data_IF_338613184956
#
_entry.id   IF_338613184956
#
_cell.length_a   1.000
_cell.length_b   1.000
_cell.length_c   1.000
_cell.angle_alpha   90.00
_cell.angle_beta   90.00
_cell.angle_gamma   90.00
#
_symmetry.space_group_name_H-M   'P 1'
#
loop_
_entity.id
_entity.type
_entity.pdbx_description
1 polymer ?
#
# COMPACT_ATOMS: atom_id res chain seq x y z
N UNK A 1 -24.42 -22.75 -27.64
CA UNK A 1 -23.54 -22.46 -27.22
C UNK A 1 -23.45 -21.65 -26.32
N UNK A 2 -23.40 -21.74 -24.73
CA UNK A 2 -23.51 -21.06 -23.49
C UNK A 2 -21.91 -21.03 -23.32
N UNK A 3 -21.43 -19.62 -23.59
CA UNK A 3 -19.95 -19.39 -22.95
C UNK A 3 -20.03 -19.51 -21.59
N UNK A 4 -19.13 -19.37 -20.74
CA UNK A 4 -18.97 -19.36 -19.62
C UNK A 4 -18.39 -17.90 -19.38
N UNK A 5 -19.03 -16.80 -18.70
CA UNK A 5 -19.38 -15.71 -18.65
C UNK A 5 -17.71 -15.37 -17.97
N UNK A 6 -17.47 -13.76 -18.58
CA UNK A 6 -16.12 -13.26 -18.30
C UNK A 6 -16.63 -12.88 -16.82
N UNK A 7 -15.64 -12.65 -16.07
CA UNK A 7 -15.27 -12.57 -14.52
C UNK A 7 -14.14 -11.73 -14.49
N UNK A 8 -14.44 -10.36 -13.79
CA UNK A 8 -13.42 -9.64 -13.20
C UNK A 8 -13.21 -8.99 -11.80
N UNK A 9 -12.12 -9.33 -11.27
CA UNK A 9 -12.27 -8.95 -9.70
C UNK A 9 -11.40 -7.63 -9.70
N UNK A 10 -11.73 -6.50 -9.16
CA UNK A 10 -10.81 -5.76 -8.65
C UNK A 10 -10.72 -5.48 -7.05
N UNK A 11 -9.62 -5.66 -6.28
CA UNK A 11 -9.01 -5.28 -5.01
C UNK A 11 -9.08 -4.01 -4.69
N UNK A 12 -8.76 -3.72 -3.17
CA UNK A 12 -7.96 -2.59 -2.89
C UNK A 12 -6.92 -3.10 -1.32
N UNK A 13 -6.25 -2.14 -1.11
CA UNK A 13 -5.10 -2.46 0.20
C UNK A 13 -5.60 -3.47 1.03
N UNK A 14 -7.63 -3.41 1.15
CA UNK A 14 -7.59 -4.36 2.58
C UNK A 14 -8.18 -5.49 2.50
N UNK A 15 -7.50 -5.83 1.25
CA UNK A 15 -7.45 -7.85 0.79
C UNK A 15 -6.74 -8.04 1.57
N UNK A 16 -5.80 -7.44 1.82
CA UNK A 16 -4.11 -8.08 2.56
C UNK A 16 -3.74 -7.47 4.26
N UNK A 17 -5.30 -7.22 4.34
CA UNK A 17 -4.90 -6.18 5.83
C UNK A 17 -4.59 -7.89 6.61
N UNK A 18 -5.75 -9.15 6.86
CA UNK A 18 -5.58 -10.01 7.31
C UNK A 18 -4.21 -11.03 6.70
N UNK A 19 -3.85 -10.35 5.99
CA UNK A 19 -2.21 -10.95 6.14
C UNK A 19 -1.57 -10.40 6.61
N UNK A 20 -1.78 -9.58 7.51
CA UNK A 20 -0.36 -8.34 8.07
C UNK A 20 0.01 -7.48 7.21
N UNK A 21 -0.25 -7.08 6.15
CA UNK A 21 0.15 -6.01 5.34
C UNK A 21 -1.08 -4.94 5.57
N UNK A 22 -0.53 -3.30 6.50
CA UNK A 22 -1.29 -2.12 6.54
C UNK A 22 -2.42 -1.69 5.75
N UNK A 23 -3.20 -1.76 5.56
CA UNK A 23 -3.50 -0.74 4.31
C UNK A 23 -3.63 1.34 4.79
N UNK A 24 -3.68 1.42 3.81
CA UNK A 24 -3.59 3.31 3.81
C UNK A 24 -4.13 3.95 4.54
N UNK A 25 -5.47 3.52 5.05
CA UNK A 25 -6.68 5.24 5.10
C UNK A 25 -8.07 3.82 6.20
N UNK A 26 -7.57 2.84 6.33
CA UNK A 26 -8.71 2.17 7.10
C UNK A 26 -8.61 2.70 9.05
N UNK A 27 -9.22 2.26 9.47
CA UNK A 27 -9.23 2.27 11.04
C UNK A 27 -8.18 2.63 11.78
N UNK A 28 -7.26 1.60 11.51
CA UNK A 28 -5.43 1.78 11.73
C UNK A 28 -4.65 1.92 10.53
N UNK A 29 -5.41 2.45 9.20
CA UNK A 29 -4.68 2.86 8.71
C UNK A 29 -2.93 3.51 8.84
N UNK A 30 -2.25 3.07 8.07
CA UNK A 30 -0.65 4.43 7.68
C UNK A 30 -1.00 5.66 7.70
N UNK A 31 -1.69 6.26 7.23
CA UNK A 31 -2.14 8.05 6.84
C UNK A 31 -2.98 8.29 7.99
N UNK A 32 -3.48 7.48 8.63
CA UNK A 32 -4.18 8.00 9.86
C UNK A 32 -3.16 7.61 11.22
N UNK A 33 -2.29 6.94 11.24
CA UNK A 33 -1.16 6.72 12.04
C UNK A 33 0.03 7.99 12.23
N UNK A 34 0.59 7.66 10.74
CA UNK A 34 1.45 8.94 10.29
C UNK A 34 0.73 9.70 8.61
N UNK A 35 0.35 11.02 8.71
CA UNK A 35 -0.10 11.52 7.62
C UNK A 35 1.10 11.69 7.00
N UNK A 36 2.24 12.08 7.33
CA UNK A 36 3.43 12.67 6.23
C UNK A 36 3.39 10.88 5.22
N UNK A 37 2.69 9.81 5.54
CA UNK A 37 3.29 8.47 5.06
C UNK A 37 2.72 8.98 3.53
N UNK A 38 1.84 9.39 3.53
CA UNK A 38 1.18 9.88 1.93
C UNK A 38 2.10 10.30 0.62
N UNK A 39 2.95 11.53 1.32
CA UNK A 39 4.36 11.73 1.00
C UNK A 39 5.00 10.73 0.19
N UNK A 40 5.33 9.76 1.19
CA UNK A 40 5.98 8.69 0.72
C UNK A 40 5.62 7.99 -0.80
N UNK A 41 4.31 8.27 -1.59
CA UNK A 41 4.00 7.58 -2.42
C UNK A 41 3.64 8.74 -3.04
N UNK A 42 3.35 9.67 -2.99
CA UNK A 42 3.25 10.76 -3.89
C UNK A 42 4.62 11.34 -4.64
N UNK A 43 3.81 11.55 -6.06
CA UNK A 43 5.48 11.86 -7.05
C UNK A 43 5.91 12.68 -7.09
N UNK A 44 4.87 13.78 -7.03
CA UNK A 44 5.69 15.57 -6.81
C UNK A 44 6.13 15.46 -4.90
N UNK A 45 6.01 14.82 -4.25
CA UNK A 45 6.90 15.03 -2.97
C UNK A 45 8.00 14.10 -2.92
N UNK A 46 7.79 12.93 -3.92
CA UNK A 46 9.11 11.98 -3.77
C UNK A 46 10.36 12.87 -4.79
N UNK A 47 9.84 13.01 -5.77
CA UNK A 47 10.34 14.28 -6.72
C UNK A 47 10.91 15.58 -6.18
N UNK A 48 10.34 16.14 -5.36
CA UNK A 48 10.65 17.69 -4.77
C UNK A 48 12.05 17.32 -3.55
N UNK A 49 12.09 16.04 -2.67
CA UNK A 49 12.93 16.11 -1.69
C UNK A 49 13.41 14.97 -1.86
N UNK A 50 14.66 15.12 -1.67
CA UNK A 50 15.44 13.76 -1.83
C UNK A 50 15.92 12.80 -0.30
N UNK A 51 15.21 13.54 0.98
CA UNK A 51 14.55 12.52 2.13
C UNK A 51 13.38 12.10 2.31
N UNK A 52 12.51 12.52 1.44
CA UNK A 52 11.26 12.01 1.29
C UNK A 52 11.39 10.76 0.17
N UNK A 53 12.46 10.88 -0.79
CA UNK A 53 12.94 9.57 -1.82
C UNK A 53 13.34 8.63 -0.74
N UNK A 54 14.52 9.13 0.20
CA UNK A 54 15.13 8.06 1.15
C UNK A 54 14.54 7.19 2.07
N UNK A 55 13.41 8.01 2.82
CA UNK A 55 11.94 7.23 3.50
C UNK A 55 10.92 6.11 2.34
N UNK A 56 10.61 7.03 1.38
CA UNK A 56 10.19 6.26 0.71
C UNK A 56 10.79 4.69 0.17
N UNK A 57 12.37 4.48 -0.28
CA UNK A 57 13.02 3.36 0.26
C UNK A 57 13.30 2.68 1.38
N UNK A 58 13.18 3.38 1.99
CA UNK A 58 13.66 2.71 3.53
C UNK A 58 12.12 1.80 4.33
N UNK A 59 11.24 2.67 3.82
CA UNK A 59 9.55 2.20 3.76
C UNK A 59 9.49 0.75 2.98
N UNK A 60 9.71 0.85 2.10
CA UNK A 60 9.47 -0.67 0.68
C UNK A 60 10.69 -1.56 1.47
N UNK A 61 11.37 -1.18 1.51
CA UNK A 61 12.58 -2.17 2.72
C UNK A 61 12.30 -3.09 3.60
N UNK A 62 11.55 -2.20 4.76
CA UNK A 62 11.40 -2.38 5.85
C UNK A 62 9.24 -2.83 6.20
N UNK A 63 8.99 -2.94 4.84
CA UNK A 63 7.62 -3.91 4.75
C UNK A 63 7.24 -5.34 4.90
N UNK A 64 6.49 -5.60 5.61
CA UNK A 64 6.43 -6.87 6.23
C UNK A 64 5.80 -7.64 4.82
N UNK A 65 5.40 -7.33 3.81
CA UNK A 65 4.75 -7.97 2.72
C UNK A 65 5.77 -9.20 2.14
N UNK A 66 6.97 -9.41 2.60
CA UNK A 66 8.11 -10.64 2.36
C UNK A 66 7.74 -11.50 3.22
N UNK A 67 7.09 -11.39 4.53
CA UNK A 67 6.46 -12.20 5.33
C UNK A 67 5.04 -12.85 5.53
N UNK A 68 3.92 -11.89 4.76
CA UNK A 68 3.07 -12.03 4.68
C UNK A 68 2.33 -13.60 4.37
N UNK A 69 1.41 -13.81 5.25
CA UNK A 69 0.45 -15.52 4.82
C UNK A 69 -0.99 -15.11 5.18
N UNK A 70 -1.63 -16.15 4.81
CA UNK A 70 -3.16 -16.36 4.90
C UNK A 70 -3.55 -16.46 6.28
#
# INVERSE_FOLDING_TARGET
>A
MTGKPLVAVLSGAGVSTDSGIPDYRGPNGLWRRDPEAEKLVTYASYMGDPEIRRRSWRMRRDTAALGAAP
#
